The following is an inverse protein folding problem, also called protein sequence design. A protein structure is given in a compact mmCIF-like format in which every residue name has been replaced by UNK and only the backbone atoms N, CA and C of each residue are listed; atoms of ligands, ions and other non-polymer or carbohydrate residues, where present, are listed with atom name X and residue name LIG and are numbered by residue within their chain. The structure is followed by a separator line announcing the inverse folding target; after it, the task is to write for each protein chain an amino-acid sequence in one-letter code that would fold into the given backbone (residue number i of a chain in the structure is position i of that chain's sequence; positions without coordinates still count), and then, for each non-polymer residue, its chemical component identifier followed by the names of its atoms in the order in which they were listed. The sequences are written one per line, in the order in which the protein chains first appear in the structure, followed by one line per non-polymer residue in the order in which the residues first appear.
data_IF_337190005753
#
_entry.id   IF_337190005753
#
_cell.length_a   1.000
_cell.length_b   1.000
_cell.length_c   1.000
_cell.angle_alpha   90.00
_cell.angle_beta   90.00
_cell.angle_gamma   90.00
#
_symmetry.space_group_name_H-M   'P 1'
#
loop_
_entity.id
_entity.type
_entity.pdbx_description
1 polymer ?
#
# COMPACT_ATOMS: atom_id res chain seq x y z
N UNK A 1 -9.56 13.57 -10.00
CA UNK A 1 -9.29 12.74 -11.23
C UNK A 1 -8.35 11.46 -10.18
N UNK A 2 -9.61 10.35 -10.33
CA UNK A 2 -9.18 9.32 -9.62
C UNK A 2 -8.00 8.00 -10.52
N UNK A 3 -7.11 8.09 -10.03
CA UNK A 3 -6.09 7.29 -10.32
C UNK A 3 -6.21 5.74 -10.66
N UNK A 4 -6.99 5.04 -11.07
CA UNK A 4 -7.54 3.60 -11.30
C UNK A 4 -6.00 3.03 -11.24
N UNK A 5 -5.46 2.61 -10.09
CA UNK A 5 -4.05 1.53 -9.88
C UNK A 5 -4.92 0.14 -9.92
N UNK A 6 -4.00 -0.65 -10.78
CA UNK A 6 -4.11 -2.01 -10.85
C UNK A 6 -5.86 -2.64 -11.17
N UNK A 7 -6.10 -2.56 -12.40
CA UNK A 7 -7.03 -3.31 -13.17
C UNK A 7 -6.52 -5.12 -13.47
N UNK A 8 -6.88 -5.67 -12.63
CA UNK A 8 -6.61 -7.40 -12.94
C UNK A 8 -8.04 -7.71 -13.74
N UNK A 9 -7.90 -8.13 -15.16
CA UNK A 9 -8.87 -8.86 -15.74
C UNK A 9 -9.12 -10.29 -15.66
N UNK A 10 -9.80 -10.63 -14.73
CA UNK A 10 -10.48 -11.58 -14.41
C UNK A 10 -10.83 -12.40 -15.59
N UNK A 11 -10.18 -13.10 -16.95
CA UNK A 11 -10.39 -13.91 -17.56
C UNK A 11 -10.71 -15.50 -17.02
N UNK A 12 -12.62 -15.60 -17.46
CA UNK A 12 -13.05 -17.02 -17.44
C UNK A 12 -12.88 -17.30 -18.53
N UNK A 13 -12.33 -18.78 -18.39
CA UNK A 13 -12.15 -20.26 -19.27
C UNK A 13 -11.29 -20.33 -19.75
N UNK A 14 -10.55 -21.13 -20.13
CA UNK A 14 -10.12 -22.57 -21.39
C UNK A 14 -9.87 -23.69 -20.73
N UNK A 15 -10.18 -24.43 -21.41
CA UNK A 15 -10.06 -26.03 -21.05
C UNK A 15 -8.84 -26.45 -21.69
N UNK A 16 -8.52 -27.44 -20.71
CA UNK A 16 -7.57 -28.17 -21.05
C UNK A 16 -7.74 -29.71 -20.24
N UNK A 17 -7.86 -30.62 -21.49
CA UNK A 17 -8.35 -31.86 -21.24
C UNK A 17 -7.79 -32.79 -20.07
N UNK A 18 -8.44 -33.53 -19.47
CA UNK A 18 -7.73 -34.64 -18.29
C UNK A 18 -7.42 -35.94 -19.22
N UNK A 19 -6.06 -36.38 -18.12
CA UNK A 19 -5.77 -38.02 -18.18
C UNK A 19 -5.70 -38.41 -17.28
N UNK A 20 -6.55 -39.41 -17.01
CA UNK A 20 -7.08 -40.37 -16.30
C UNK A 20 -5.70 -41.00 -15.43
N UNK A 21 -5.81 -40.60 -14.20
CA UNK A 21 -4.91 -42.26 -13.25
C UNK A 21 -5.66 -42.78 -12.25
N UNK A 22 -6.12 -43.82 -11.58
CA UNK A 22 -6.81 -44.59 -11.23
C UNK A 22 -6.98 -44.85 -9.69
N UNK A 23 -8.65 -45.16 -9.48
CA UNK A 23 -8.58 -44.85 -7.96
C UNK A 23 -8.28 -46.12 -7.59
N UNK A 24 -7.41 -46.23 -6.78
CA UNK A 24 -7.57 -47.23 -5.41
C UNK A 24 -8.64 -46.92 -4.36
N UNK A 25 -9.21 -47.51 -4.08
CA UNK A 25 -10.58 -47.80 -2.70
C UNK A 25 -9.72 -48.16 -1.59
N UNK A 26 -9.65 -47.05 -0.51
CA UNK A 26 -9.03 -47.52 1.26
C UNK A 26 -10.50 -47.92 2.04
N UNK A 27 -10.87 -48.96 2.16
CA UNK A 27 -11.53 -49.20 3.27
C UNK A 27 -11.21 -49.38 4.46
N UNK A 28 -12.13 -48.64 5.54
CA UNK A 28 -11.46 -48.54 6.81
C UNK A 28 -12.30 -49.21 7.89
N UNK A 29 -11.42 -49.27 8.77
CA UNK A 29 -11.10 -50.14 9.88
C UNK A 29 -10.00 -51.34 10.57
N UNK A 30 -9.18 -51.46 11.10
CA UNK A 30 -8.69 -52.24 11.54
C UNK A 30 -7.73 -51.77 12.62
N UNK A 31 -7.66 -52.40 14.13
CA UNK A 31 -6.76 -51.61 14.83
C UNK A 31 -5.45 -52.13 14.62
N UNK A 32 -4.33 -50.99 14.86
CA UNK A 32 -2.62 -51.02 15.12
C UNK A 32 -2.34 -51.46 15.90
N UNK A 33 -1.77 -52.69 15.72
CA UNK A 33 -0.38 -53.52 16.45
C UNK A 33 1.22 -52.55 16.48
N UNK A 34 1.28 -52.48 17.39
CA UNK A 34 2.74 -51.28 17.31
C UNK A 34 3.82 -52.24 16.95
N UNK A 35 4.25 -52.92 16.49
CA UNK A 35 5.79 -53.84 16.10
C UNK A 35 6.51 -53.50 15.04
N UNK A 36 6.35 -52.51 13.90
CA UNK A 36 6.69 -52.29 12.94
C UNK A 36 7.66 -51.25 12.61
N UNK A 37 7.64 -50.01 13.37
CA UNK A 37 8.54 -48.90 13.68
C UNK A 37 9.88 -48.75 13.15
N UNK A 38 10.37 -49.81 13.48
CA UNK A 38 12.23 -50.07 13.88
C UNK A 38 12.82 -50.14 12.28
N UNK A 39 12.37 -51.08 11.73
CA UNK A 39 12.89 -51.97 9.94
C UNK A 39 12.70 -50.67 9.23
N UNK A 40 11.67 -49.72 9.27
CA UNK A 40 11.48 -48.41 8.06
C UNK A 40 11.91 -47.25 8.37
N UNK A 41 12.74 -47.33 9.13
CA UNK A 41 13.67 -46.17 9.58
C UNK A 41 15.18 -45.94 8.65
N UNK A 42 15.63 -47.36 8.53
CA UNK A 42 16.98 -47.19 7.81
C UNK A 42 16.71 -47.15 6.34
N UNK A 43 15.31 -48.14 5.96
CA UNK A 43 15.48 -48.34 4.52
C UNK A 43 15.16 -46.54 3.45
N UNK A 44 14.62 -45.67 4.52
CA UNK A 44 13.95 -44.13 3.62
C UNK A 44 15.48 -43.37 3.53
N UNK A 45 16.62 -43.99 4.70
CA UNK A 45 17.63 -42.97 4.59
C UNK A 45 18.29 -43.39 2.78
N UNK A 46 18.56 -43.82 2.78
CA UNK A 46 19.36 -44.70 1.38
C UNK A 46 18.30 -44.48 -0.22
N UNK A 47 17.06 -43.80 -0.34
CA UNK A 47 16.74 -43.24 -1.84
C UNK A 47 15.91 -42.06 -1.56
N UNK A 48 16.50 -40.92 -0.60
CA UNK A 48 16.04 -39.97 -0.16
C UNK A 48 15.82 -38.82 -1.63
N UNK A 49 15.48 -38.78 -2.65
CA UNK A 49 15.14 -37.67 -3.93
C UNK A 49 14.43 -36.58 -2.92
N UNK A 50 15.58 -35.92 -2.11
CA UNK A 50 14.57 -34.47 -1.32
C UNK A 50 13.69 -34.15 -2.09
N UNK A 51 12.38 -34.29 -1.86
CA UNK A 51 10.78 -34.05 -2.81
C UNK A 51 11.23 -32.28 -2.72
N UNK A 52 11.38 -31.74 -3.86
CA UNK A 52 11.69 -30.06 -3.96
C UNK A 52 9.95 -29.65 -3.84
N UNK A 53 10.05 -29.23 -2.97
CA UNK A 53 8.26 -29.11 -2.67
C UNK A 53 8.60 -26.81 -3.00
N UNK A 54 7.94 -26.80 -4.15
CA UNK A 54 7.82 -25.17 -4.21
C UNK A 54 6.27 -24.39 -3.79
N UNK A 55 6.62 -23.07 -3.07
CA UNK A 55 5.98 -22.41 -2.16
C UNK A 55 6.17 -20.98 -2.91
N UNK A 56 4.91 -20.22 -3.07
CA UNK A 56 5.35 -18.51 -3.26
C UNK A 56 5.66 -18.05 -2.32
N UNK A 57 6.56 -17.09 -3.23
CA UNK A 57 7.78 -16.04 -2.45
C UNK A 57 6.75 -15.18 -2.33
N UNK A 58 6.12 -14.68 -0.55
CA UNK A 58 5.13 -13.30 -0.69
C UNK A 58 6.08 -12.25 -0.66
N UNK A 59 7.62 -12.09 -0.22
CA UNK A 59 8.21 -11.18 -0.07
C UNK A 59 8.31 -10.18 -1.47
N UNK A 60 9.16 -11.51 -2.40
CA UNK A 60 9.39 -10.73 -3.64
C UNK A 60 8.02 -10.07 -4.70
N UNK A 61 6.71 -10.21 -3.72
CA UNK A 61 5.70 -9.89 -4.22
C UNK A 61 5.42 -8.79 -3.85
N UNK A 62 6.10 -8.20 -2.24
CA UNK A 62 5.23 -7.50 -1.57
C UNK A 62 6.54 -6.34 -2.27
N UNK A 63 7.49 -6.84 -2.04
CA UNK A 63 9.17 -5.49 -2.61
C UNK A 63 8.21 -5.52 -4.04
N UNK A 64 8.12 -6.08 -5.06
CA UNK A 64 7.14 -5.60 -6.61
C UNK A 64 5.94 -4.51 -6.15
N UNK A 65 5.27 -4.56 -5.46
CA UNK A 65 4.26 -3.90 -5.30
C UNK A 65 4.59 -2.82 -4.21
N UNK A 66 5.94 -2.64 -3.31
CA UNK A 66 6.06 -1.45 -2.85
C UNK A 66 6.94 -0.55 -4.31
N UNK A 67 7.63 -1.51 -4.99
CA UNK A 67 8.31 -0.65 -6.12
C UNK A 67 7.41 -0.26 -7.17
N UNK A 68 6.02 -0.80 -7.37
CA UNK A 68 5.22 -0.10 -8.09
C UNK A 68 4.58 1.43 -7.66
N UNK A 69 4.18 1.00 -6.48
CA UNK A 69 3.90 2.16 -5.28
C UNK A 69 4.95 2.93 -5.77
N UNK A 70 5.92 3.44 -5.28
CA UNK A 70 7.15 4.33 -5.22
C UNK A 70 6.89 4.77 -6.87
N UNK A 71 7.06 4.21 -8.06
CA UNK A 71 7.17 4.68 -8.83
C UNK A 71 5.68 5.25 -9.48
N UNK A 72 4.31 4.74 -8.51
CA UNK A 72 3.25 5.47 -9.22
C UNK A 72 3.18 6.92 -8.27
N UNK A 73 3.83 6.84 -7.11
CA UNK A 73 3.74 7.67 -6.52
C UNK A 73 4.47 9.10 -6.66
N UNK A 74 5.84 8.65 -7.08
CA UNK A 74 6.37 9.62 -7.72
C UNK A 74 6.32 10.52 -9.32
N UNK A 75 5.22 9.31 -10.05
CA UNK A 75 4.74 9.53 -11.09
C UNK A 75 3.23 11.35 -10.62
N UNK A 76 2.66 10.69 -9.56
CA UNK A 76 1.76 11.67 -9.62
C UNK A 76 2.27 13.22 -8.73
N UNK A 77 3.60 12.84 -7.86
CA UNK A 77 3.98 14.01 -7.48
C UNK A 77 5.12 15.02 -8.11
N UNK A 78 6.04 14.36 -9.08
CA UNK A 78 6.63 14.80 -10.54
C UNK A 78 6.71 14.78 -11.60
N UNK A 79 7.36 14.24 -12.51
CA UNK A 79 7.02 14.01 -13.93
C UNK A 79 7.14 12.86 -14.28
N UNK A 80 6.86 12.11 -15.52
CA UNK A 80 7.03 11.42 -15.99
C UNK A 80 8.68 10.75 -16.79
N UNK A 81 8.89 11.54 -16.23
CA UNK A 81 10.85 11.26 -16.58
C UNK A 81 11.38 10.80 -15.36
N UNK A 82 11.10 11.22 -13.79
CA UNK A 82 11.90 10.87 -13.06
C UNK A 82 11.11 9.37 -12.33
N UNK A 83 9.76 9.27 -12.73
CA UNK A 83 9.16 8.08 -12.54
C UNK A 83 9.44 6.68 -13.51
N UNK A 84 10.29 7.38 -14.92
CA UNK A 84 11.33 6.66 -15.55
C UNK A 84 12.74 5.88 -15.29
N UNK A 85 13.14 6.86 -14.66
CA UNK A 85 14.43 6.45 -13.55
C UNK A 85 14.11 5.99 -12.68
N UNK A 86 13.42 6.47 -11.63
CA UNK A 86 13.11 5.37 -10.71
C UNK A 86 12.40 4.11 -11.12
N UNK A 87 12.09 3.80 -12.04
CA UNK A 87 11.93 2.43 -12.28
C UNK A 87 12.66 1.98 -13.05
N UNK A 88 13.68 2.51 -13.58
CA UNK A 88 14.88 1.86 -14.28
C UNK A 88 15.95 1.30 -13.07
N UNK A 89 16.50 2.19 -11.96
CA UNK A 89 16.64 1.99 -10.69
C UNK A 89 16.27 0.74 -10.24
N UNK A 90 15.21 0.57 -10.39
CA UNK A 90 14.89 -0.57 -9.33
C UNK A 90 14.51 -2.28 -10.01
N UNK A 91 14.24 -1.60 -10.94
CA UNK A 91 15.00 -3.11 -12.27
C UNK A 91 16.06 -3.60 -12.18
N UNK A 92 17.44 -2.46 -12.46
CA UNK A 92 18.62 -2.54 -11.85
C UNK A 92 19.17 -3.73 -10.45
N UNK A 93 18.09 -2.65 -9.60
CA UNK A 93 18.53 -3.26 -8.73
C UNK A 93 17.78 -4.35 -7.90
N UNK A 94 16.81 -4.99 -8.68
CA UNK A 94 15.84 -5.87 -8.30
C UNK A 94 16.91 -7.18 -8.23
N UNK A 95 17.97 -8.09 -8.49
CA UNK A 95 18.53 -9.26 -8.15
C UNK A 95 20.12 -8.95 -6.79
N UNK A 96 19.37 -7.40 -6.37
CA UNK A 96 20.50 -7.11 -5.07
C UNK A 96 19.80 -6.96 -4.16
N UNK A 97 18.57 -5.92 -3.97
CA UNK A 97 17.94 -5.92 -2.96
C UNK A 97 17.14 -7.05 -2.37
N UNK A 98 17.06 -7.56 -1.20
CA UNK A 98 16.68 -8.80 -0.82
C UNK A 98 15.58 -8.53 0.40
N UNK A 99 15.58 -7.11 0.58
CA UNK A 99 15.20 -6.61 2.16
C UNK A 99 13.32 -5.81 1.24
N UNK A 100 12.24 -6.21 1.83
CA UNK A 100 11.63 -5.53 1.39
C UNK A 100 11.24 -4.42 2.30
N UNK A 101 11.53 -4.00 3.24
CA UNK A 101 11.85 -2.30 4.12
C UNK A 101 13.18 -1.75 3.55
N UNK A 102 14.00 -2.12 3.16
CA UNK A 102 14.91 -0.67 2.62
C UNK A 102 14.74 0.54 2.44
N UNK A 103 15.55 0.83 3.47
CA UNK A 103 15.53 2.43 3.35
C UNK A 103 15.77 3.27 2.12
N UNK A 104 17.11 2.54 1.90
CA UNK A 104 18.04 3.30 0.39
C UNK A 104 17.62 1.99 -0.89
N UNK A 105 18.00 2.48 -2.30
CA UNK A 105 18.27 1.65 -3.29
C UNK A 105 19.82 1.71 -2.79
N UNK A 106 20.14 0.24 -3.62
CA UNK A 106 21.52 -0.08 -3.88
C UNK A 106 22.44 1.43 -4.92
N UNK A 107 23.49 1.85 -4.24
CA UNK A 107 23.88 2.72 -5.15
C UNK A 107 24.08 2.13 -7.17
N UNK A 108 23.87 3.10 -7.49
CA UNK A 108 23.94 2.94 -9.30
C UNK A 108 24.60 4.07 -9.95
N UNK A 109 25.41 3.95 -10.86
CA UNK A 109 26.48 4.77 -11.78
C UNK A 109 25.34 5.25 -12.70
N UNK A 110 25.10 6.67 -13.22
CA UNK A 110 24.07 7.37 -13.96
C UNK A 110 24.50 6.29 -15.15
N UNK A 111 25.73 6.06 -15.84
CA UNK A 111 26.03 4.91 -17.20
C UNK A 111 24.64 4.00 -16.98
N UNK A 112 24.92 3.12 -15.97
CA UNK A 112 23.97 2.21 -15.63
C UNK A 112 22.78 2.48 -15.81
N UNK A 113 22.54 3.67 -15.12
CA UNK A 113 21.12 3.91 -14.95
C UNK A 113 20.80 4.41 -16.46
N UNK A 114 21.18 4.94 -17.01
CA UNK A 114 20.67 5.26 -18.03
C UNK A 114 20.61 4.21 -19.03
N UNK A 115 21.78 3.19 -19.41
CA UNK A 115 21.26 1.60 -20.38
C UNK A 115 19.93 1.35 -19.87
N UNK A 116 19.83 1.16 -18.56
CA UNK A 116 18.89 0.65 -18.52
C UNK A 116 16.96 1.38 -18.62
N UNK A 117 17.27 2.69 -18.50
CA UNK A 117 16.03 3.63 -19.04
C UNK A 117 16.51 3.35 -20.24
N UNK A 118 17.25 3.24 -21.45
CA UNK A 118 17.10 3.31 -22.88
C UNK A 118 16.78 1.73 -23.20
N UNK A 119 16.40 0.74 -22.16
CA UNK A 119 15.69 -0.80 -22.40
C UNK A 119 14.45 -0.32 -22.76
N UNK A 120 13.91 0.46 -22.11
CA UNK A 120 12.18 0.53 -21.59
C UNK A 120 11.97 1.72 -23.19
N UNK A 121 10.94 1.78 -23.82
CA UNK A 121 10.53 2.49 -25.10
C UNK A 121 9.70 3.58 -23.54
N UNK A 122 9.78 3.73 -23.13
CA UNK A 122 9.04 4.87 -22.16
C UNK A 122 9.83 5.50 -21.96
N UNK A 123 11.26 5.30 -21.68
CA UNK A 123 12.40 5.55 -21.31
C UNK A 123 13.31 6.65 -22.61
N UNK A 124 13.12 5.75 -23.76
CA UNK A 124 13.40 6.33 -25.04
C UNK A 124 12.88 7.48 -25.83
N UNK A 125 11.70 8.00 -24.99
CA UNK A 125 10.63 9.00 -25.80
C UNK A 125 10.96 10.23 -24.54
N UNK A 126 11.43 9.73 -23.25
CA UNK A 126 11.00 10.56 -22.46
C UNK A 126 12.59 11.14 -21.85
N UNK A 127 13.53 10.55 -22.14
CA UNK A 127 14.52 11.01 -21.86
C UNK A 127 15.51 10.71 -22.89
N UNK A 128 16.34 11.71 -23.11
CA UNK A 128 16.81 11.67 -24.24
C UNK A 128 18.76 11.79 -24.28
N UNK A 129 18.57 12.70 -22.91
CA UNK A 129 20.50 12.87 -22.13
C UNK A 129 20.68 12.10 -21.08
N UNK A 130 21.76 12.20 -21.27
CA UNK A 130 22.37 11.59 -19.35
C UNK A 130 22.07 12.83 -18.15
N UNK A 131 21.93 14.24 -19.24
CA UNK A 131 21.78 15.49 -17.96
C UNK A 131 20.35 15.20 -17.81
N UNK A 132 19.32 14.89 -18.91
CA UNK A 132 17.80 14.82 -18.16
C UNK A 132 17.72 13.48 -17.16
N UNK A 133 18.30 12.98 -17.20
CA UNK A 133 18.59 11.53 -16.21
C UNK A 133 19.09 12.20 -14.37
N UNK A 134 19.83 13.07 -14.71
CA UNK A 134 20.79 13.99 -13.57
C UNK A 134 19.71 15.06 -13.02
N UNK A 135 18.96 15.76 -13.88
CA UNK A 135 17.79 16.28 -13.59
C UNK A 135 16.72 15.93 -12.91
N UNK A 136 16.17 14.85 -13.07
CA UNK A 136 15.23 13.95 -12.76
C UNK A 136 15.37 13.24 -11.53
N UNK A 137 16.89 12.44 -11.06
CA UNK A 137 17.34 12.36 -9.90
C UNK A 137 17.30 13.37 -9.15
N UNK A 138 18.16 14.72 -9.51
CA UNK A 138 17.96 15.61 -8.60
C UNK A 138 16.21 16.40 -7.93
N UNK A 139 15.53 16.25 -8.89
CA UNK A 139 14.17 16.32 -8.20
C UNK A 139 14.06 15.46 -7.30
N UNK A 140 13.90 13.65 -7.56
CA UNK A 140 13.74 12.63 -6.36
C UNK A 140 14.70 12.85 -5.33
N UNK A 141 15.08 13.96 -5.31
CA UNK A 141 16.33 14.08 -3.62
C UNK A 141 17.57 14.12 -3.55
N UNK A 142 18.09 12.95 -5.00
CA UNK A 142 19.13 11.97 -4.82
C UNK A 142 20.77 13.22 -4.69
N UNK A 143 21.22 13.82 -3.57
CA UNK A 143 21.96 14.72 -3.37
C UNK A 143 23.35 14.15 -4.18
N UNK A 144 24.01 14.66 -5.34
CA UNK A 144 25.78 14.16 -5.63
C UNK A 144 26.35 13.83 -4.82
N UNK A 145 27.08 12.58 -4.28
CA UNK A 145 28.12 12.06 -3.20
C UNK A 145 29.24 13.25 -4.11
N UNK A 146 29.94 14.07 -2.78
CA UNK A 146 31.29 15.15 -2.91
C UNK A 146 32.09 14.16 -3.44
N UNK A 147 32.26 13.12 -3.74
CA UNK A 147 33.47 12.38 -4.20
C UNK A 147 33.38 11.93 -5.84
N UNK A 148 33.98 12.69 -6.55
CA UNK A 148 33.82 12.70 -8.05
C UNK A 148 34.26 11.67 -8.93
N UNK A 149 34.61 10.51 -8.40
CA UNK A 149 35.18 9.32 -8.90
C UNK A 149 34.09 8.63 -8.96
N UNK A 150 32.88 8.15 -9.15
CA UNK A 150 32.13 7.62 -9.86
C UNK A 150 30.82 7.85 -9.13
N UNK A 151 29.78 8.78 -10.04
CA UNK A 151 28.81 9.35 -10.04
C UNK A 151 27.75 8.83 -10.16
N UNK A 152 27.49 8.04 -8.39
CA UNK A 152 26.58 7.04 -8.19
C UNK A 152 25.33 7.82 -7.06
N UNK A 153 24.44 6.96 -7.47
CA UNK A 153 22.98 7.75 -7.03
C UNK A 153 22.29 6.44 -6.32
N UNK A 154 21.84 6.85 -4.95
CA UNK A 154 20.76 6.24 -3.68
C UNK A 154 19.99 6.52 -3.73
N UNK A 155 18.40 5.96 -3.99
CA UNK A 155 16.98 6.08 -3.77
C UNK A 155 17.25 6.60 -2.57
N UNK A 156 16.38 7.54 -1.74
CA UNK A 156 15.57 7.31 -0.44
C UNK A 156 13.83 6.84 -0.85
N UNK A 157 13.82 5.59 -0.80
CA UNK A 157 12.94 4.72 -0.78
C UNK A 157 11.95 5.22 0.47
N UNK A 158 12.38 5.65 1.88
CA UNK A 158 11.62 5.53 3.02
C UNK A 158 11.28 7.05 2.58
N UNK A 159 11.58 8.07 2.50
CA UNK A 159 11.33 9.07 2.18
C UNK A 159 10.13 9.20 1.02
N UNK A 160 10.15 8.64 -0.01
CA UNK A 160 9.52 8.14 -1.11
C UNK A 160 8.05 7.43 -0.53
N UNK A 161 7.79 6.78 0.28
CA UNK A 161 6.95 6.21 1.14
C UNK A 161 6.12 6.70 2.30
N UNK A 162 7.31 7.17 3.28
CA UNK A 162 6.92 8.67 3.85
C UNK A 162 6.20 9.81 3.39
N UNK A 163 6.05 10.10 1.87
CA UNK A 163 5.10 11.05 1.32
C UNK A 163 4.13 10.66 0.55
N UNK A 164 4.33 9.42 0.62
CA UNK A 164 2.62 8.63 0.06
C UNK A 164 1.88 8.33 1.30
N UNK A 165 2.37 8.25 2.48
CA UNK A 165 1.53 8.08 3.69
C UNK A 165 0.99 9.49 4.02
N UNK A 166 1.76 10.37 3.34
CA UNK A 166 1.30 11.92 4.39
C UNK A 166 -0.06 12.02 3.39
N UNK A 167 0.27 11.93 2.00
CA UNK A 167 -0.52 12.05 0.90
C UNK A 167 -2.39 11.12 1.32
N UNK A 168 -1.78 9.66 1.56
CA UNK A 168 -2.99 8.94 1.85
C UNK A 168 -4.13 9.66 3.08
N UNK A 169 -2.50 9.72 4.20
CA UNK A 169 -3.91 10.19 5.53
C UNK A 169 -4.57 12.11 4.96
N UNK A 170 -3.65 12.67 4.79
CA UNK A 170 -4.29 14.39 3.73
C UNK A 170 -5.27 13.70 3.02
N UNK A 171 -5.60 12.80 1.98
CA UNK A 171 -6.86 12.37 1.62
C UNK A 171 -8.04 11.98 2.86
N UNK A 172 -7.58 10.95 3.42
CA UNK A 172 -8.75 10.92 4.76
C UNK A 172 -9.15 12.05 5.56
N UNK A 173 -8.30 13.30 5.48
CA UNK A 173 -8.80 14.15 6.40
C UNK A 173 -9.51 14.80 5.45
N UNK A 174 -9.23 15.29 4.23
CA UNK A 174 -10.22 15.93 3.31
C UNK A 174 -11.59 15.25 2.63
N UNK A 175 -11.72 13.67 2.83
CA UNK A 175 -12.94 13.36 2.55
C UNK A 175 -13.89 13.24 3.80
N UNK A 176 -13.10 13.38 4.76
CA UNK A 176 -14.07 12.88 6.03
C UNK A 176 -14.09 14.55 6.56
N UNK A 177 -13.16 15.47 6.61
CA UNK A 177 -13.64 16.67 8.14
C UNK A 177 -13.44 17.85 6.56
N UNK A 178 -13.34 17.56 5.25
CA UNK A 178 -13.48 18.42 4.40
C UNK A 178 -12.52 19.62 4.12
N UNK A 179 -12.40 20.75 3.16
CA UNK A 179 -11.01 21.27 2.59
C UNK A 179 -10.36 22.15 3.59
N UNK A 180 -11.41 22.75 4.77
CA UNK A 180 -10.69 23.62 6.03
C UNK A 180 -10.07 22.94 6.63
N UNK A 181 -10.25 21.75 7.25
CA UNK A 181 -9.80 20.75 7.81
C UNK A 181 -8.18 19.90 7.22
N UNK A 182 -8.43 19.90 5.88
CA UNK A 182 -7.16 19.62 4.85
C UNK A 182 -6.30 20.63 4.86
N UNK A 183 -6.82 21.53 4.83
CA UNK A 183 -5.29 22.85 4.61
C UNK A 183 -4.62 23.10 6.27
N UNK A 184 -5.65 22.97 7.61
CA UNK A 184 -5.03 22.79 8.82
C UNK A 184 -4.47 21.97 8.63
N UNK A 185 -4.64 20.61 8.41
CA UNK A 185 -3.87 19.89 8.90
C UNK A 185 -2.35 19.56 8.00
N UNK A 186 -2.52 19.65 7.09
CA UNK A 186 -1.36 19.78 6.10
C UNK A 186 -0.21 20.59 6.52
N UNK A 187 -0.77 21.64 6.62
CA UNK A 187 0.37 22.85 7.51
C UNK A 187 0.81 22.57 8.67
N UNK A 188 -0.24 21.48 9.27
CA UNK A 188 0.89 20.62 10.66
C UNK A 188 1.57 20.19 10.58
N UNK A 189 1.65 18.94 9.57
CA UNK A 189 2.36 18.10 8.79
C UNK A 189 3.34 18.59 8.54
N UNK A 190 3.32 20.08 7.69
CA UNK A 190 4.85 20.51 6.99
C UNK A 190 5.65 21.29 8.04
N UNK A 191 4.82 21.54 8.94
CA UNK A 191 5.49 22.44 10.23
C UNK A 191 6.07 21.08 10.98
N UNK A 192 5.77 20.20 11.32
CA UNK A 192 6.39 19.06 12.17
C UNK A 192 6.66 19.66 13.54
N UNK A 193 6.15 20.91 13.91
CA UNK A 193 6.50 21.37 15.27
C UNK A 193 4.83 21.93 16.06
N UNK A 194 4.73 22.71 17.37
CA UNK A 194 3.81 22.83 17.99
C UNK A 194 3.44 24.37 17.66
N UNK A 195 2.13 24.64 16.81
CA UNK A 195 1.76 26.12 16.47
C UNK A 195 0.77 26.08 17.45
N UNK A 196 0.38 27.63 17.49
CA UNK A 196 -0.95 28.11 18.26
C UNK A 196 -2.10 28.39 17.65
N UNK A 197 -3.44 28.33 18.04
CA UNK A 197 -4.47 28.21 17.03
C UNK A 197 -4.93 29.83 16.44
N UNK A 198 -3.97 31.24 16.67
CA UNK A 198 -4.08 32.19 16.12
C UNK A 198 -3.12 31.64 14.61
N UNK A 199 -1.97 31.67 14.96
CA UNK A 199 -1.03 31.20 14.38
C UNK A 199 -1.25 30.21 12.73
N UNK A 200 -2.36 29.26 13.22
CA UNK A 200 -3.17 28.18 12.31
C UNK A 200 -3.82 29.10 11.49
N UNK A 201 -4.89 29.77 11.95
CA UNK A 201 -6.05 30.46 11.68
C UNK A 201 -5.55 31.52 10.87
N UNK A 202 -4.15 32.26 11.13
CA UNK A 202 -3.72 33.50 10.14
C UNK A 202 -3.03 32.54 9.04
N UNK A 203 -2.28 32.18 8.83
CA UNK A 203 -1.55 31.01 8.13
C UNK A 203 -2.71 30.24 6.89
N UNK A 204 -3.56 29.76 7.58
CA UNK A 204 -4.38 29.23 6.59
C UNK A 204 -5.81 30.00 5.89
N UNK A 205 -5.95 31.24 6.63
CA UNK A 205 -7.44 32.29 5.97
C UNK A 205 -8.34 31.49 6.77
N UNK A 206 -8.73 30.60 7.65
CA UNK A 206 -9.74 30.48 8.03
C UNK A 206 -10.16 31.29 9.34
N UNK A 207 -10.96 31.43 9.66
CA UNK A 207 -11.74 31.96 10.75
C UNK A 207 -11.53 31.18 12.20
N UNK A 208 -10.82 32.36 13.15
CA UNK A 208 -10.71 31.40 14.52
C UNK A 208 -12.08 30.23 15.27
N UNK A 209 -13.05 31.03 15.09
CA UNK A 209 -14.06 30.42 15.60
C UNK A 209 -14.03 29.03 14.81
N UNK A 210 -13.81 28.94 13.75
CA UNK A 210 -13.73 27.77 13.05
C UNK A 210 -12.64 26.92 12.93
N UNK A 211 -11.53 27.51 13.08
CA UNK A 211 -10.20 26.53 12.44
C UNK A 211 -10.43 25.95 14.73
N UNK A 212 -10.52 26.82 15.44
CA UNK A 212 -10.66 26.63 16.96
C UNK A 212 -11.90 24.81 16.77
N UNK A 213 -12.80 25.07 15.99
CA UNK A 213 -13.77 23.57 16.46
C UNK A 213 -13.31 22.51 15.33
N UNK A 214 -12.51 22.98 13.96
CA UNK A 214 -11.60 22.04 13.18
C UNK A 214 -10.81 21.26 14.02
N UNK A 215 -9.79 21.97 14.70
CA UNK A 215 -8.84 21.01 15.56
C UNK A 215 -9.13 20.36 16.86
N UNK A 216 -10.38 21.08 17.76
CA UNK A 216 -10.98 19.97 18.53
C UNK A 216 -11.77 18.90 17.59
N UNK A 217 -12.54 18.68 16.57
CA UNK A 217 -12.82 17.51 15.86
C UNK A 217 -11.10 16.91 15.57
N UNK A 218 -10.62 17.19 14.70
CA UNK A 218 -9.45 16.69 14.78
C UNK A 218 -8.57 15.71 15.87
N UNK A 219 -8.44 16.32 16.99
CA UNK A 219 -8.06 16.35 18.38
C UNK A 219 -9.28 14.71 19.18
N UNK A 220 -10.23 15.09 18.84
CA UNK A 220 -11.21 14.27 19.45
C UNK A 220 -10.94 12.92 18.59
N UNK A 221 -10.83 12.73 17.69
CA UNK A 221 -10.22 11.77 16.74
C UNK A 221 -9.01 11.38 16.46
N UNK A 222 -7.99 11.67 17.69
CA UNK A 222 -6.70 11.38 17.57
C UNK A 222 -5.81 11.76 16.21
N UNK A 223 -5.96 12.79 15.12
CA UNK A 223 -5.44 13.08 14.63
C UNK A 223 -4.25 13.54 14.47
N UNK A 224 -4.52 14.76 16.21
CA UNK A 224 -3.98 16.18 16.58
C UNK A 224 -3.27 15.12 18.00
N UNK A 225 -2.25 16.42 18.12
CA UNK A 225 -1.73 16.07 19.87
C UNK A 225 -2.11 17.47 19.57
N UNK A 226 -2.53 17.97 21.57
CA UNK A 226 -2.70 19.22 21.68
C UNK A 226 -2.00 18.96 23.03
N UNK A 227 -1.37 20.02 23.77
CA UNK A 227 -0.54 20.62 24.71
C UNK A 227 -1.00 22.24 24.98
N UNK A 228 -1.43 22.13 26.27
CA UNK A 228 -2.09 23.04 26.83
C UNK A 228 -0.70 23.72 27.53
N UNK A 229 -0.18 25.12 26.92
CA UNK A 229 0.74 25.88 27.70
C UNK A 229 0.38 27.02 28.63
N UNK A 230 0.31 27.17 30.40
CA UNK A 230 0.10 28.49 30.78
C UNK A 230 1.40 29.02 30.91
N UNK A 231 1.51 30.20 30.19
CA UNK A 231 2.08 31.50 30.76
C UNK A 231 2.04 31.99 32.33
N UNK A 232 2.75 32.23 32.82
CA UNK A 232 3.01 32.44 34.38
C UNK A 232 3.52 34.59 34.14
N UNK A 233 3.04 35.29 33.82
CA UNK A 233 2.91 36.79 33.76
C UNK A 233 1.59 37.50 34.47
N UNK A 234 1.93 38.77 33.89
CA UNK A 234 0.85 40.15 34.83
C UNK A 234 -0.33 39.82 34.31
N UNK A 235 -0.92 38.52 33.40
CA UNK A 235 -2.24 38.08 33.36
C UNK A 235 -1.78 36.96 33.21
N UNK A 236 -2.84 35.29 33.66
CA UNK A 236 -2.30 34.28 33.24
C UNK A 236 -3.31 34.54 31.72
N UNK A 237 -1.88 33.91 30.74
CA UNK A 237 -2.72 33.26 29.65
C UNK A 237 -2.68 31.87 29.54
N UNK A 238 -3.94 32.00 28.50
CA UNK A 238 -3.40 30.08 28.02
C UNK A 238 -3.14 29.85 27.20
N UNK A 239 -2.39 29.16 26.29
CA UNK A 239 -1.98 28.66 24.95
C UNK A 239 -2.33 27.01 24.87
N UNK A 240 -3.16 27.47 23.55
CA UNK A 240 -3.47 25.76 23.09
C UNK A 240 -2.44 25.60 21.81
N UNK A 241 -1.58 24.57 21.94
CA UNK A 241 -0.64 24.09 21.10
C UNK A 241 -1.03 22.78 20.34
N UNK A 242 -0.90 22.74 19.19
CA UNK A 242 -1.23 21.63 18.11
C UNK A 242 -0.40 21.17 17.33
N UNK A 243 0.33 19.79 17.16
CA UNK A 243 0.96 19.28 16.45
C UNK A 243 0.38 18.29 15.68
N UNK A 244 0.95 17.53 14.59
CA UNK A 244 0.83 16.24 14.05
C UNK A 244 1.90 15.44 15.08
N UNK A 245 1.10 14.01 15.41
CA UNK A 245 2.67 13.20 15.57
C UNK A 245 2.21 11.89 14.74
N UNK A 246 3.00 12.28 13.49
CA UNK A 246 3.14 10.93 12.89
C UNK A 246 2.85 9.49 13.37
N UNK A 247 4.32 9.23 14.44
CA UNK A 247 4.32 7.81 14.65
C UNK A 247 2.33 7.38 15.18
N UNK A 248 2.06 8.07 16.03
CA UNK A 248 1.28 7.85 16.67
C UNK A 248 -0.74 7.63 15.50
N UNK A 249 -0.07 8.75 14.91
CA UNK A 249 -1.45 8.58 13.81
C UNK A 249 -1.46 7.38 12.62
N UNK A 250 -0.13 6.88 12.14
CA UNK A 250 0.15 6.41 11.47
C UNK A 250 -0.65 4.95 11.73
N UNK A 251 -0.14 4.57 13.31
CA UNK A 251 -0.57 3.37 13.95
C UNK A 251 -2.69 3.27 13.93
N UNK A 252 -2.48 4.66 14.67
CA UNK A 252 -4.47 5.00 14.87
C UNK A 252 -4.97 4.95 12.98
N UNK A 253 -4.44 4.97 12.18
CA UNK A 253 -5.03 4.96 10.74
C UNK A 253 -4.80 3.95 10.76
N UNK A 254 -3.95 3.00 10.43
CA UNK A 254 -3.68 1.58 10.35
C UNK A 254 -4.40 0.70 10.72
N UNK A 255 -5.02 1.18 12.12
CA UNK A 255 -6.07 0.34 13.37
C UNK A 255 -7.57 0.85 12.62
N UNK A 256 -7.95 2.04 12.08
CA UNK A 256 -9.01 2.30 11.44
C UNK A 256 -8.99 1.61 9.88
N UNK A 257 -8.29 1.27 9.39
CA UNK A 257 -8.00 0.61 8.39
C UNK A 257 -8.28 -1.05 8.49
N UNK A 258 -7.72 -1.58 9.72
CA UNK A 258 -7.89 -2.55 9.46
C UNK A 258 -9.90 -2.87 10.20
N UNK A 259 -10.14 -1.68 11.07
CA UNK A 259 -11.82 -1.99 11.45
C UNK A 259 -12.26 -1.61 9.73
N UNK A 260 -11.70 -1.02 9.21
CA UNK A 260 -12.55 -0.74 7.84
C UNK A 260 -12.35 -1.91 6.77
N UNK A 261 -11.67 -2.78 6.84
CA UNK A 261 -11.35 -4.07 6.32
C UNK A 261 -12.09 -5.43 6.46
N UNK A 262 -11.75 -5.36 7.45
CA UNK A 262 -13.22 -6.34 8.62
C UNK A 262 -14.42 -6.22 8.39
N UNK A 263 -14.92 -4.86 8.55
CA UNK A 263 -16.26 -4.22 8.26
C UNK A 263 -16.76 -4.88 6.97
N UNK A 264 -15.80 -4.24 6.31
CA UNK A 264 -16.25 -5.04 4.55
C UNK A 264 -16.02 -6.81 4.33
N UNK A 265 -15.72 -7.21 4.75
CA UNK A 265 -15.68 -8.52 4.73
C UNK A 265 -16.53 -9.14 5.76
N UNK A 266 -16.80 -8.42 6.85
CA UNK A 266 -18.28 -9.12 7.26
C UNK A 266 -19.06 -8.57 6.57
N UNK A 267 -19.39 -7.89 5.82
CA UNK A 267 -20.73 -7.65 4.63
C UNK A 267 -20.58 -8.09 3.76
N UNK A 268 -19.12 -8.60 3.09
CA UNK A 268 -19.79 -9.58 1.87
C UNK A 268 -19.84 -10.64 2.59
N UNK A 269 -19.43 -10.82 3.43
CA UNK A 269 -20.14 -12.33 4.07
C UNK A 269 -21.41 -13.11 4.29
N UNK A 270 -22.12 -11.43 4.81
CA UNK A 270 -23.37 -11.11 5.67
C UNK A 270 -24.51 -11.31 4.03
N UNK A 271 -23.64 -10.54 2.97
CA UNK A 271 -25.00 -10.52 1.93
C UNK A 271 -24.64 -11.88 0.81
N UNK A 272 -23.22 -12.53 0.88
CA UNK A 272 -23.40 -14.20 0.54
C UNK A 272 -24.46 -14.41 1.49
N UNK A 273 -24.44 -14.81 2.64
CA UNK A 273 -25.08 -15.87 3.36
C UNK A 273 -26.83 -15.72 2.80
N UNK A 274 -27.43 -14.34 2.90
CA UNK A 274 -28.69 -13.48 3.16
C UNK A 274 -29.34 -14.08 1.33
N UNK A 275 -28.16 -14.17 0.59
CA UNK A 275 -28.62 -14.46 -0.33
C UNK A 275 -28.33 -16.07 -1.44
N UNK A 276 -27.41 -16.66 -0.28
CA UNK A 276 -27.03 -18.05 -0.87
C UNK A 276 -27.89 -19.44 -1.48
N UNK A 277 -28.84 -18.99 -0.91
CA UNK A 277 -29.94 -19.98 -1.89
C UNK A 277 -30.23 -19.67 -3.82
N UNK A 278 -30.33 -17.95 -3.85
CA UNK A 278 -29.88 -17.55 -5.02
C UNK A 278 -28.65 -17.90 -5.58
N UNK A 279 -27.45 -17.93 -4.95
CA UNK A 279 -26.44 -18.36 -5.77
C UNK A 279 -25.97 -19.81 -5.99
N UNK A 280 -27.41 -20.26 -5.58
CA UNK A 280 -27.37 -22.40 -5.52
C UNK A 280 -27.88 -22.35 -7.17
N UNK A 281 -29.04 -21.53 -7.52
CA UNK A 281 -29.98 -21.37 -8.36
C UNK A 281 -28.94 -21.44 -10.08
N UNK A 282 -29.38 -22.44 -10.70
CA UNK A 282 -27.95 -22.34 -12.16
C UNK A 282 -28.31 -20.97 -12.52
N UNK A 283 -27.46 -20.45 -13.54
CA UNK A 283 -27.71 -19.39 -14.03
C UNK A 283 -28.75 -19.44 -15.11
N UNK A 284 -29.20 -20.28 -15.37
CA UNK A 284 -30.04 -20.34 -16.67
C UNK A 284 -31.29 -20.12 -16.02
N UNK A 285 -31.57 -20.54 -14.99
CA UNK A 285 -33.08 -20.63 -14.21
C UNK A 285 -33.57 -18.96 -13.37
N UNK A 286 -32.29 -18.05 -13.65
CA UNK A 286 -32.42 -16.65 -13.30
C UNK A 286 -33.26 -15.92 -14.12
N UNK A 287 -34.29 -15.95 -13.85
CA UNK A 287 -35.51 -15.14 -15.56
C UNK A 287 -36.30 -14.19 -14.02
N UNK A 288 -36.49 -13.00 -14.82
CA UNK A 288 -37.51 -12.18 -13.80
C UNK A 288 -37.15 -11.87 -12.75
N UNK A 289 -37.62 -11.69 -11.30
CA UNK A 289 -37.32 -11.16 -10.38
C UNK A 289 -36.02 -11.71 -9.93
N UNK A 290 -35.81 -13.05 -9.65
CA UNK A 290 -34.78 -13.51 -8.83
C UNK A 290 -33.00 -13.11 -10.02
N UNK A 291 -33.63 -13.20 -11.40
CA UNK A 291 -32.62 -12.18 -12.25
C UNK A 291 -32.26 -11.16 -11.77
N UNK A 292 -33.14 -10.16 -11.39
CA UNK A 292 -32.76 -8.75 -11.08
C UNK A 292 -32.08 -8.77 -9.84
N UNK A 293 -32.43 -9.30 -8.53
CA UNK A 293 -31.88 -9.96 -7.43
C UNK A 293 -30.48 -10.46 -7.46
N UNK A 294 -30.28 -11.43 -8.09
CA UNK A 294 -28.85 -11.87 -8.66
C UNK A 294 -28.14 -10.32 -9.15
N UNK A 295 -28.31 -9.90 -10.22
CA UNK A 295 -27.59 -8.76 -10.77
C UNK A 295 -27.27 -7.67 -9.61
N UNK A 296 -28.05 -7.30 -8.73
CA UNK A 296 -27.91 -6.54 -7.66
C UNK A 296 -27.06 -6.78 -6.63
N UNK A 297 -26.98 -8.46 -6.18
CA UNK A 297 -26.01 -9.00 -5.53
C UNK A 297 -24.53 -8.66 -6.00
N UNK A 298 -24.64 -9.37 -7.40
CA UNK A 298 -23.87 -8.98 -8.15
C UNK A 298 -22.78 -7.67 -8.33
N UNK A 299 -23.32 -6.75 -8.32
CA UNK A 299 -23.42 -5.28 -8.26
C UNK A 299 -22.55 -4.90 -6.85
N UNK A 300 -23.39 -5.06 -5.72
CA UNK A 300 -22.95 -5.59 -4.27
C UNK A 300 -21.64 -5.56 -4.45
N UNK A 301 -21.62 -7.23 -4.41
CA UNK A 301 -20.06 -7.86 -4.36
C UNK A 301 -19.05 -7.15 -4.71
N UNK A 302 -18.92 -7.08 -6.44
CA UNK A 302 -18.34 -6.44 -7.02
C UNK A 302 -17.45 -4.97 -6.11
N UNK A 303 -18.74 -4.00 -5.92
CA UNK A 303 -17.99 -2.56 -5.21
C UNK A 303 -17.60 -2.93 -3.74
N UNK A 304 -18.04 -4.06 -2.77
CA UNK A 304 -17.22 -4.50 -1.36
C UNK A 304 -15.34 -4.97 -1.90
N UNK A 305 -16.24 -5.84 -3.27
CA UNK A 305 -14.34 -6.54 -2.93
C UNK A 305 -13.47 -5.26 -3.77
N UNK A 306 -14.03 -4.36 -4.60
CA UNK A 306 -13.30 -3.59 -4.93
C UNK A 306 -12.68 -2.32 -4.36
N UNK A 307 -13.76 -2.24 -3.02
CA UNK A 307 -13.37 -1.48 -1.87
C UNK A 307 -12.78 -2.02 -0.77
N UNK A 308 -12.85 -3.49 -0.67
CA UNK A 308 -11.48 -3.96 0.03
C UNK A 308 -9.95 -4.09 -0.47
N UNK A 309 -10.01 -4.23 -2.08
CA UNK A 309 -8.67 -3.98 -2.76
C UNK A 309 -7.99 -3.06 -2.68
N UNK A 310 -9.14 -2.22 -2.84
CA UNK A 310 -8.35 -0.43 -2.80
C UNK A 310 -7.74 -0.20 -1.41
N UNK A 311 -8.50 -0.78 0.02
CA UNK A 311 -8.15 -0.02 0.54
C UNK A 311 -7.17 -1.52 1.55
N UNK A 312 -6.41 -2.53 0.73
CA UNK A 312 -5.22 -3.25 0.66
C UNK A 312 -3.95 -2.58 0.54
N UNK A 313 -4.24 -2.29 -0.96
CA UNK A 313 -3.27 -1.00 -1.06
C UNK A 313 -2.60 0.00 -0.29
N UNK A 314 -3.43 0.31 0.21
CA UNK A 314 -3.58 1.89 1.07
C UNK A 314 -2.80 0.71 2.49
N UNK A 315 -3.29 -0.49 2.95
CA UNK A 315 -2.63 -1.24 4.13
C UNK A 315 -1.16 -1.49 4.59
N UNK A 316 -1.03 -1.61 3.03
CA UNK A 316 0.43 -2.26 2.34
C UNK A 316 1.47 -1.25 2.66
N UNK A 317 0.76 0.13 2.17
CA UNK A 317 1.70 1.34 2.00
C UNK A 317 1.96 1.62 4.06
N UNK A 318 0.91 1.29 4.59
CA UNK A 318 1.24 1.83 5.97
C UNK A 318 1.87 0.68 6.86
N UNK A 319 1.93 -0.58 6.43
CA UNK A 319 2.28 -2.29 7.24
C UNK A 319 3.73 -2.36 6.88
N UNK A 320 3.67 -2.60 5.19
CA UNK A 320 4.32 -3.73 4.49
C UNK A 320 5.55 -2.96 3.97
N UNK A 321 5.34 -1.63 3.24
CA UNK A 321 6.48 -0.79 2.96
C UNK A 321 7.10 -0.18 3.85
#
# INVERSE_FOLDING_TARGET
MESIRFFVETNIGTDVSEQKSEEKSIQVGEKRKNDSMESNMEALASNGKKEVLWRVNFEEFIKHLRDKACIANVRAQFDGGAAVVLSAILEATRGVETKVKAEKSVPLSVNTIFEEVMKSDEGRRTISTLESVRASLGQLGCQLPIIEIDETYSIDLKRIIEIAQDDEVESIVLKRYGREAYRIFRLLSEAGRLLETDKISDKTFVEKKETAKILYRLWKDDYLHMEKVVTYGAKQLQFLLWKVNKQSLWKHVLDEMYHAALNLRLRIAYEQEKEKEILQIPREKLVGELGKRYKRLRKIRIVLESSLMKLDDALMLFHDF
#
